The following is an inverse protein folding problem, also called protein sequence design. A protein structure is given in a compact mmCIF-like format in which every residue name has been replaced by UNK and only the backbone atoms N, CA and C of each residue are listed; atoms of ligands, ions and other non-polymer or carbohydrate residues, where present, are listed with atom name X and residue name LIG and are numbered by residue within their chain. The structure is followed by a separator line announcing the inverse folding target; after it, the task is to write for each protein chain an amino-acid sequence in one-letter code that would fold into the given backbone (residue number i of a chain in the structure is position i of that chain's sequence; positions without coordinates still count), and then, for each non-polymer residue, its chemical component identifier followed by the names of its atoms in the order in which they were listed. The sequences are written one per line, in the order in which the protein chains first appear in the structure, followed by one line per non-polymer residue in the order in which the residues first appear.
data_IF_492000890001
#
_entry.id   IF_492000890001
#
_cell.length_a   1.000
_cell.length_b   1.000
_cell.length_c   1.000
_cell.angle_alpha   90.00
_cell.angle_beta   90.00
_cell.angle_gamma   90.00
#
_symmetry.space_group_name_H-M   'P 1'
#
loop_
_entity.id
_entity.type
_entity.pdbx_description
1 polymer ?
#
# COMPACT_ATOMS: atom_id res chain seq x y z
N UNK A 1 2.97 -14.54 28.06
CA UNK A 1 3.93 -13.57 27.26
C UNK A 1 3.27 -13.83 26.18
N UNK A 2 3.40 -12.90 25.29
CA UNK A 2 2.66 -12.34 23.72
C UNK A 2 4.17 -11.98 23.37
N UNK A 3 5.04 -12.45 22.44
CA UNK A 3 6.61 -12.05 21.79
C UNK A 3 5.79 -10.87 20.67
N UNK A 4 5.80 -9.77 20.89
CA UNK A 4 5.40 -8.47 20.01
C UNK A 4 6.58 -8.54 18.67
N UNK A 5 6.14 -9.01 18.04
CA UNK A 5 6.85 -8.99 16.38
C UNK A 5 7.46 -7.70 16.53
N UNK A 6 9.18 -7.23 16.45
CA UNK A 6 9.76 -5.86 16.13
C UNK A 6 9.53 -5.03 14.39
N UNK A 7 8.37 -5.68 13.96
CA UNK A 7 7.84 -4.15 13.13
C UNK A 7 7.20 -3.70 13.03
N UNK A 8 7.61 -2.74 13.94
CA UNK A 8 7.89 -1.13 14.34
C UNK A 8 7.48 -0.09 13.31
N UNK A 9 6.11 0.16 12.82
CA UNK A 9 5.90 1.81 12.37
C UNK A 9 7.10 2.14 10.96
N UNK A 10 7.05 1.31 9.88
CA UNK A 10 7.78 1.76 8.74
C UNK A 10 6.40 2.54 8.55
N UNK A 11 6.89 4.28 8.39
CA UNK A 11 6.27 4.99 7.78
C UNK A 11 6.22 4.83 6.25
N UNK A 12 5.22 4.02 5.72
CA UNK A 12 5.39 3.55 4.47
C UNK A 12 5.03 5.19 3.73
N UNK A 13 6.23 6.15 3.34
CA UNK A 13 6.40 7.35 2.76
C UNK A 13 5.83 7.25 1.44
N UNK A 14 4.67 7.97 0.84
CA UNK A 14 4.54 8.16 -0.38
C UNK A 14 6.23 7.68 -1.29
N UNK A 15 6.36 8.84 -1.18
CA UNK A 15 8.17 8.77 -1.62
C UNK A 15 8.69 7.04 -1.69
N UNK A 16 8.91 6.29 -1.19
CA UNK A 16 8.77 4.69 -1.26
C UNK A 16 7.94 4.10 -2.27
N UNK A 17 6.57 4.61 -2.21
CA UNK A 17 6.16 3.83 -3.48
C UNK A 17 6.28 4.28 -4.27
N UNK A 18 6.42 5.87 -5.16
CA UNK A 18 7.27 6.17 -6.19
C UNK A 18 8.44 5.66 -6.14
N UNK A 19 9.46 5.78 -5.58
CA UNK A 19 10.54 4.74 -5.77
C UNK A 19 10.39 2.94 -6.16
N UNK A 20 9.61 2.33 -5.14
CA UNK A 20 9.24 1.30 -5.57
C UNK A 20 8.64 1.27 -7.21
N UNK A 21 8.17 2.36 -7.60
CA UNK A 21 6.80 2.35 -9.11
C UNK A 21 7.98 2.50 -10.48
N UNK A 22 8.85 3.55 -9.94
CA UNK A 22 10.46 3.84 -10.63
C UNK A 22 11.34 2.76 -10.70
N UNK A 23 11.56 1.95 -9.89
CA UNK A 23 12.52 1.19 -9.78
C UNK A 23 11.77 -0.15 -10.75
N UNK A 24 10.37 -0.15 -10.47
CA UNK A 24 10.22 -1.41 -11.38
C UNK A 24 10.10 -1.36 -12.81
N UNK A 25 9.92 -0.11 -13.30
CA UNK A 25 9.53 0.68 -14.60
C UNK A 25 10.72 0.66 -15.09
N UNK A 26 12.19 0.50 -14.61
CA UNK A 26 13.42 0.73 -14.88
C UNK A 26 13.75 -1.39 -15.00
N UNK A 27 13.29 -1.98 -14.43
CA UNK A 27 13.60 -3.47 -13.99
C UNK A 27 12.59 -3.74 -15.46
N UNK A 28 11.48 -3.09 -15.46
CA UNK A 28 10.61 -3.75 -16.81
C UNK A 28 11.34 -3.29 -18.20
N UNK A 29 11.85 -2.21 -18.47
CA UNK A 29 12.80 -1.71 -19.34
C UNK A 29 13.83 -2.51 -19.98
N UNK A 30 14.94 -2.52 -18.94
CA UNK A 30 15.99 -3.93 -19.24
C UNK A 30 15.37 -5.06 -19.32
N UNK A 31 14.08 -5.41 -18.63
CA UNK A 31 13.76 -7.08 -19.14
C UNK A 31 13.81 -7.41 -20.85
N UNK A 32 12.49 -5.99 -20.72
CA UNK A 32 12.33 -6.17 -22.07
C UNK A 32 13.33 -5.75 -23.18
N UNK A 33 13.95 -4.60 -23.23
CA UNK A 33 15.17 -4.96 -23.54
C UNK A 33 16.41 -5.89 -24.28
N UNK A 34 16.49 -6.90 -22.32
CA UNK A 34 16.90 -7.81 -22.62
C UNK A 34 15.97 -8.75 -24.05
N UNK A 35 14.71 -9.07 -23.54
CA UNK A 35 14.21 -9.97 -24.58
C UNK A 35 14.10 -9.17 -25.77
N UNK A 36 14.36 -7.75 -26.62
CA UNK A 36 14.76 -7.61 -27.77
C UNK A 36 16.26 -8.25 -28.45
N UNK A 37 17.49 -8.13 -27.82
CA UNK A 37 18.56 -8.28 -28.06
C UNK A 37 18.36 -9.76 -28.10
N UNK A 38 17.74 -10.67 -27.09
CA UNK A 38 18.08 -12.50 -27.25
C UNK A 38 17.04 -12.67 -28.93
N UNK A 39 15.65 -11.75 -28.52
CA UNK A 39 15.18 -12.27 -30.15
C UNK A 39 15.79 -11.63 -31.18
N UNK A 40 16.73 -10.91 -31.47
CA UNK A 40 17.28 -10.41 -32.41
C UNK A 40 18.94 -11.12 -33.20
N UNK A 41 19.32 -11.68 -31.65
CA UNK A 41 20.72 -12.41 -32.06
C UNK A 41 21.13 -13.60 -32.05
N UNK A 42 20.11 -14.59 -31.38
CA UNK A 42 20.31 -15.85 -31.29
C UNK A 42 19.22 -17.08 -32.20
N UNK A 43 20.12 -17.68 -32.10
CA UNK A 43 19.44 -19.33 -32.70
C UNK A 43 19.00 -20.14 -31.79
N UNK A 44 17.63 -20.43 -31.77
CA UNK A 44 17.16 -21.22 -30.25
C UNK A 44 18.40 -22.57 -29.73
N UNK A 45 18.70 -22.13 -29.01
CA UNK A 45 19.43 -23.19 -27.83
C UNK A 45 18.83 -23.50 -26.78
N UNK A 46 19.30 -24.62 -26.27
CA UNK A 46 18.17 -25.03 -25.19
C UNK A 46 18.72 -24.21 -24.18
N UNK A 47 19.80 -23.81 -23.89
CA UNK A 47 19.86 -22.57 -22.56
C UNK A 47 19.13 -21.09 -23.08
N UNK A 48 18.97 -20.80 -24.33
CA UNK A 48 17.86 -19.35 -24.12
C UNK A 48 16.65 -19.61 -24.35
N UNK A 49 16.38 -20.92 -23.98
CA UNK A 49 14.81 -21.55 -23.74
C UNK A 49 14.97 -21.01 -22.05
N UNK A 50 15.94 -21.82 -21.30
CA UNK A 50 16.09 -21.60 -19.94
C UNK A 50 16.04 -19.90 -19.68
N UNK A 51 16.82 -19.33 -19.62
CA UNK A 51 16.86 -17.85 -19.76
C UNK A 51 16.02 -17.20 -19.67
N UNK A 52 14.98 -17.71 -20.84
CA UNK A 52 13.48 -17.17 -21.53
C UNK A 52 12.43 -17.53 -19.89
N UNK A 53 12.81 -19.08 -19.48
CA UNK A 53 11.70 -19.28 -18.68
C UNK A 53 11.92 -18.60 -17.54
N UNK A 54 13.82 -18.36 -17.13
CA UNK A 54 14.16 -17.87 -15.99
C UNK A 54 13.26 -16.30 -15.94
N UNK A 55 13.48 -15.70 -17.18
CA UNK A 55 12.96 -14.02 -16.99
C UNK A 55 11.60 -14.04 -16.89
N UNK A 56 10.53 -14.81 -17.32
CA UNK A 56 8.97 -14.76 -17.43
C UNK A 56 8.85 -15.30 -15.88
N UNK A 57 9.41 -16.35 -15.28
CA UNK A 57 8.94 -16.44 -14.24
C UNK A 57 9.27 -15.14 -13.33
N UNK A 58 10.54 -14.48 -13.17
CA UNK A 58 10.42 -12.84 -12.39
C UNK A 58 9.62 -12.12 -12.97
N UNK A 59 9.30 -12.17 -13.78
CA UNK A 59 8.15 -10.99 -14.57
C UNK A 59 7.20 -11.28 -13.76
N UNK A 60 6.68 -12.75 -14.00
CA UNK A 60 5.39 -13.06 -12.83
C UNK A 60 5.53 -12.85 -11.80
N UNK A 61 6.61 -13.55 -10.57
CA UNK A 61 6.91 -13.13 -9.46
C UNK A 61 6.60 -11.22 -9.26
N UNK A 62 7.45 -10.14 -9.85
CA UNK A 62 7.27 -9.11 -10.33
C UNK A 62 5.79 -8.60 -10.10
N UNK A 63 4.86 -9.06 -10.51
CA UNK A 63 3.54 -8.37 -11.34
C UNK A 63 2.54 -9.08 -10.01
N UNK A 64 2.89 -10.47 -9.49
CA UNK A 64 1.99 -10.89 -7.93
C UNK A 64 2.39 -9.85 -7.32
N UNK A 65 4.03 -10.00 -6.79
CA UNK A 65 3.99 -8.92 -5.51
C UNK A 65 3.74 -7.44 -5.84
N UNK A 66 3.51 -7.12 -7.07
CA UNK A 66 3.02 -5.62 -7.60
C UNK A 66 1.28 -5.77 -6.65
N UNK A 67 0.82 -6.50 -7.46
CA UNK A 67 -0.89 -6.44 -7.21
C UNK A 67 -1.18 -7.13 -5.75
N UNK A 68 -0.36 -7.43 -5.09
CA UNK A 68 -0.42 -7.92 -3.38
C UNK A 68 -0.34 -6.42 -2.83
N UNK A 69 0.66 -5.57 -2.91
CA UNK A 69 1.27 -4.96 -2.79
C UNK A 69 -0.05 -3.32 -3.05
N UNK A 70 -0.41 -3.50 -4.05
CA UNK A 70 -1.35 -2.81 -4.47
C UNK A 70 -2.76 -2.73 -3.77
N UNK A 71 -3.32 -4.11 -3.98
CA UNK A 71 -4.04 -4.95 -3.33
C UNK A 71 -4.48 -4.30 -1.47
N UNK A 72 -3.54 -4.56 -1.17
CA UNK A 72 -2.84 -4.63 0.29
C UNK A 72 -3.30 -2.83 0.83
N UNK A 73 -2.89 -2.12 0.12
CA UNK A 73 -2.69 -0.49 0.15
C UNK A 73 -4.44 -0.06 0.08
N UNK A 74 -5.04 -0.55 -1.16
CA UNK A 74 -6.23 0.23 -1.63
C UNK A 74 -7.27 -0.49 -0.17
N UNK A 75 -7.19 -2.00 -0.02
CA UNK A 75 -8.30 -2.79 0.63
C UNK A 75 -7.81 -1.98 2.09
N UNK A 76 -6.87 -2.32 2.73
CA UNK A 76 -6.70 -1.17 4.05
C UNK A 76 -6.50 0.14 4.08
N UNK A 77 -6.55 1.19 3.45
CA UNK A 77 -5.88 2.35 3.03
C UNK A 77 -7.59 2.76 2.75
N UNK A 78 -8.52 2.85 1.71
CA UNK A 78 -9.90 3.18 1.33
C UNK A 78 -11.01 2.21 2.30
N UNK A 79 -10.79 0.82 2.60
CA UNK A 79 -11.88 0.60 3.64
C UNK A 79 -12.04 1.08 4.57
N UNK A 80 -10.79 1.99 5.41
CA UNK A 80 -10.62 2.33 6.57
C UNK A 80 -11.00 3.96 6.21
N UNK A 81 -10.84 4.50 5.08
CA UNK A 81 -11.41 6.23 5.04
C UNK A 81 -12.86 6.18 4.74
N UNK A 82 -13.70 4.78 4.04
CA UNK A 82 -15.25 4.75 3.89
C UNK A 82 -15.78 4.86 5.52
N UNK A 83 -14.82 3.83 6.43
CA UNK A 83 -15.61 4.21 7.78
C UNK A 83 -15.34 5.58 8.66
N UNK A 84 -14.93 6.16 8.30
CA UNK A 84 -14.07 7.59 8.98
C UNK A 84 -14.91 8.34 8.21
N UNK A 85 -15.05 8.43 7.35
CA UNK A 85 -16.59 9.22 6.41
C UNK A 85 -17.46 9.20 7.25
N UNK A 86 -18.46 7.89 7.05
CA UNK A 86 -19.53 7.23 7.99
C UNK A 86 -19.46 8.24 9.50
N UNK A 87 -18.61 7.94 10.28
CA UNK A 87 -18.46 8.43 11.32
C UNK A 87 -18.18 9.89 11.65
N UNK A 88 -17.42 10.35 10.72
CA UNK A 88 -17.76 11.89 10.60
C UNK A 88 -18.62 12.80 10.30
N UNK A 89 -19.48 12.14 9.01
CA UNK A 89 -21.09 12.63 8.81
C UNK A 89 -21.76 12.14 9.72
N UNK A 90 -21.95 11.15 10.59
CA UNK A 90 -22.59 11.41 11.53
C UNK A 90 -22.55 12.20 12.98
N UNK A 91 -21.02 13.13 13.10
CA UNK A 91 -20.46 13.77 14.10
C UNK A 91 -20.80 15.38 13.37
N UNK A 92 -20.77 15.33 11.71
CA UNK A 92 -21.42 16.47 11.58
C UNK A 92 -23.22 16.59 11.35
N UNK A 93 -23.58 15.45 11.59
CA UNK A 93 -25.35 15.66 11.93
C UNK A 93 -25.15 16.06 13.75
N UNK A 94 -24.26 16.00 14.24
CA UNK A 94 -24.33 16.21 16.03
C UNK A 94 -24.76 15.45 16.79
N UNK A 95 -24.19 14.23 16.72
CA UNK A 95 -23.97 13.23 17.20
C UNK A 95 -22.39 13.33 17.79
N UNK A 96 -22.42 13.36 19.70
CA UNK A 96 -20.70 14.27 19.64
C UNK A 96 -20.34 12.77 20.30
N UNK A 97 -20.73 11.95 20.59
CA UNK A 97 -20.38 10.50 21.49
C UNK A 97 -19.73 9.61 20.38
N UNK A 98 -19.58 10.23 19.24
CA UNK A 98 -18.42 9.15 18.58
C UNK A 98 -17.18 9.61 18.87
N UNK A 99 -16.55 8.29 18.64
CA UNK A 99 -14.81 7.84 18.40
C UNK A 99 -14.60 7.28 17.03
N UNK A 100 -13.47 7.99 16.51
CA UNK A 100 -13.27 7.31 14.88
C UNK A 100 -12.44 6.17 15.62
N UNK A 101 -13.20 4.34 15.40
CA UNK A 101 -12.17 3.39 15.68
C UNK A 101 -11.82 2.87 14.22
N UNK A 102 -10.39 2.68 14.70
CA UNK A 102 -9.40 1.89 13.28
C UNK A 102 -9.24 0.42 13.54
N UNK A 103 -8.92 -0.46 12.86
CA UNK A 103 -8.33 -1.98 12.68
C UNK A 103 -7.08 -1.74 13.18
N UNK A 104 -6.49 -2.60 14.10
CA UNK A 104 -4.97 -2.53 13.97
C UNK A 104 -3.75 -2.84 12.80
N UNK A 105 -3.11 -1.36 12.93
CA UNK A 105 -2.35 -1.72 11.45
C UNK A 105 -3.04 -1.46 10.35
N UNK A 106 -4.31 -0.32 10.97
CA UNK A 106 -4.76 0.66 9.72
C UNK A 106 -3.42 1.92 9.54
N UNK A 107 -2.70 2.12 8.44
CA UNK A 107 -1.83 2.79 8.15
C UNK A 107 -2.25 4.39 7.99
N UNK A 108 -3.87 4.90 8.37
CA UNK A 108 -3.72 6.12 8.79
C UNK A 108 -4.44 6.38 9.96
N UNK A 109 -3.98 5.06 11.64
CA UNK A 109 -4.27 5.76 12.73
C UNK A 109 -3.23 7.24 13.00
N UNK A 110 -2.53 7.82 12.66
CA UNK A 110 -2.21 8.95 13.15
C UNK A 110 -3.01 10.24 12.86
N UNK A 111 -3.67 9.96 11.93
CA UNK A 111 -5.07 11.09 11.58
C UNK A 111 -6.43 10.66 12.31
N UNK A 112 -6.46 9.51 12.21
CA UNK A 112 -7.28 9.08 13.09
C UNK A 112 -7.66 9.92 14.48
N UNK A 113 -6.11 9.71 15.28
CA UNK A 113 -5.76 10.40 16.33
C UNK A 113 -6.05 11.77 16.64
N UNK A 114 -5.79 12.88 15.32
CA UNK A 114 -5.99 13.72 15.58
C UNK A 114 -7.49 14.12 14.97
N UNK A 115 -8.12 14.08 14.24
CA UNK A 115 -9.67 13.91 14.18
C UNK A 115 -10.23 13.84 15.52
N UNK A 116 -10.01 12.69 16.47
CA UNK A 116 -10.64 12.31 18.11
C UNK A 116 -10.24 13.18 18.95
N UNK A 117 -9.06 14.01 18.69
CA UNK A 117 -8.85 15.22 19.27
C UNK A 117 -9.45 16.15 18.98
N UNK A 118 -9.96 16.85 17.64
CA UNK A 118 -10.62 17.61 17.10
C UNK A 118 -11.92 17.63 18.08
N UNK A 119 -12.61 16.42 17.91
CA UNK A 119 -13.84 15.81 18.24
C UNK A 119 -13.94 16.39 19.84
N UNK A 120 -12.95 16.05 20.66
CA UNK A 120 -12.57 16.06 22.00
C UNK A 120 -13.19 17.57 22.18
N UNK A 121 -12.27 18.40 21.18
CA UNK A 121 -12.41 20.43 21.27
C UNK A 121 -13.92 20.79 21.52
N UNK A 122 -14.24 19.69 20.35
CA UNK A 122 -15.53 20.24 20.52
C UNK A 122 -16.48 20.15 21.18
N UNK A 123 -16.83 19.08 21.50
CA UNK A 123 -17.61 18.19 22.84
C UNK A 123 -17.59 19.31 23.87
N UNK A 124 -16.31 19.92 24.02
CA UNK A 124 -15.70 21.03 25.38
C UNK A 124 -16.70 21.67 25.37
N UNK A 125 -15.75 22.26 23.97
CA UNK A 125 -16.63 24.12 23.43
C UNK A 125 -18.46 24.16 23.52
N UNK A 126 -19.06 23.12 22.94
CA UNK A 126 -20.38 22.97 23.05
C UNK A 126 -21.30 22.81 24.69
N UNK A 127 -20.45 22.30 25.61
CA UNK A 127 -20.42 22.22 26.59
C UNK A 127 -20.87 23.29 27.56
N UNK A 128 -19.85 24.42 27.14
CA UNK A 128 -19.74 25.38 28.00
C UNK A 128 -20.68 26.75 27.34
#
# INVERSE_FOLDING_TARGET
MKKRMPFGGAKFSFPFLSVYLVSAAIMEFFVLYAIWGLITESQYSLNWHIALIVLLLNFLGFLLSSFFTIFFLLHRGLGALGRIEEDLEKAARGERSIRLTLRRGDIIQPLVNKINALLDILEKKSST
#
